data_IF_927586458875
#
_entry.id   IF_927586458875
#
_cell.length_a   1.000
_cell.length_b   1.000
_cell.length_c   1.000
_cell.angle_alpha   90.00
_cell.angle_beta   90.00
_cell.angle_gamma   90.00
#
_symmetry.space_group_name_H-M   'P 1'
#
loop_
_entity.id
_entity.type
_entity.pdbx_description
1 polymer ?
#
# COMPACT_ATOMS: atom_id res chain seq x y z
N UNK A 1 -0.58 -1.43 -21.87
CA UNK A 1 0.24 -2.60 -22.27
C UNK A 1 -0.41 -3.73 -20.82
N UNK A 2 -0.92 -5.27 -21.95
CA UNK A 2 -0.81 -6.00 -20.40
C UNK A 2 0.08 -6.64 -19.30
N UNK A 3 -0.29 -6.26 -18.24
CA UNK A 3 0.75 -7.20 -17.76
C UNK A 3 1.10 -8.60 -18.08
N UNK A 4 1.79 -9.26 -18.33
CA UNK A 4 2.61 -10.75 -18.35
C UNK A 4 2.14 -11.78 -17.11
N UNK A 5 0.74 -11.59 -16.97
CA UNK A 5 0.54 -12.24 -15.27
C UNK A 5 0.93 -14.13 -15.24
N UNK A 6 1.96 -14.08 -16.52
CA UNK A 6 1.96 -15.28 -16.59
C UNK A 6 3.38 -16.01 -16.22
N UNK A 7 4.27 -14.87 -16.15
CA UNK A 7 5.54 -14.74 -15.71
C UNK A 7 5.36 -15.03 -14.14
N UNK A 8 6.37 -15.34 -13.32
CA UNK A 8 6.63 -14.67 -11.48
C UNK A 8 7.07 -13.19 -11.61
N UNK A 9 7.13 -12.88 -10.50
CA UNK A 9 7.52 -11.41 -10.26
C UNK A 9 8.20 -11.22 -9.43
N UNK A 10 9.17 -10.68 -8.88
CA UNK A 10 10.61 -10.71 -7.85
C UNK A 10 10.80 -9.42 -7.72
N UNK A 11 10.70 -8.69 -6.56
CA UNK A 11 10.98 -7.51 -6.00
C UNK A 11 12.32 -7.94 -5.59
N UNK A 12 13.26 -7.36 -6.39
CA UNK A 12 14.61 -6.87 -5.32
C UNK A 12 15.64 -5.62 -4.68
N UNK A 13 16.34 -5.95 -4.27
CA UNK A 13 17.30 -4.58 -3.28
C UNK A 13 17.92 -3.64 -4.85
N UNK A 14 18.81 -4.85 -5.77
CA UNK A 14 20.22 -3.90 -6.43
C UNK A 14 19.10 -3.49 -7.45
N UNK A 15 20.21 -2.20 -7.90
CA UNK A 15 19.76 -1.43 -9.23
C UNK A 15 19.43 -2.58 -10.71
N UNK A 16 18.18 -2.38 -11.07
CA UNK A 16 18.30 -2.83 -12.57
C UNK A 16 18.56 -2.15 -14.00
N UNK A 17 19.80 -2.45 -14.25
CA UNK A 17 20.30 -2.06 -15.67
C UNK A 17 20.23 -3.07 -16.71
N UNK A 18 19.93 -2.64 -18.11
CA UNK A 18 20.25 -3.56 -19.40
C UNK A 18 21.93 -4.14 -19.51
N UNK A 19 21.49 -5.39 -19.59
CA UNK A 19 22.78 -6.40 -19.27
C UNK A 19 23.37 -6.65 -18.10
N UNK A 20 22.44 -6.41 -17.44
CA UNK A 20 23.08 -6.50 -15.82
C UNK A 20 23.10 -7.84 -15.72
N UNK A 21 24.21 -8.74 -15.13
CA UNK A 21 24.04 -10.07 -14.43
C UNK A 21 23.48 -10.25 -13.23
N UNK A 22 22.16 -10.50 -12.33
CA UNK A 22 21.62 -10.09 -11.39
C UNK A 22 21.95 -11.18 -10.07
N UNK A 23 22.29 -11.52 -8.80
CA UNK A 23 22.35 -12.79 -7.77
C UNK A 23 21.91 -12.39 -7.24
N UNK A 24 20.62 -13.34 -7.61
CA UNK A 24 20.02 -13.99 -6.01
C UNK A 24 20.31 -14.89 -5.04
N UNK A 25 19.88 -14.42 -3.50
CA UNK A 25 20.26 -15.13 -2.64
C UNK A 25 19.43 -15.34 -1.70
N UNK A 26 19.73 -16.11 -0.57
CA UNK A 26 18.67 -16.39 0.60
C UNK A 26 17.52 -17.31 0.19
N UNK A 27 16.83 -16.15 1.02
CA UNK A 27 14.74 -16.30 1.24
C UNK A 27 14.53 -16.36 -0.30
N UNK A 28 15.00 -15.63 -1.28
CA UNK A 28 14.81 -15.28 -2.72
C UNK A 28 14.78 -16.69 -3.75
N UNK A 29 16.16 -16.85 -3.73
CA UNK A 29 17.07 -17.67 -4.43
C UNK A 29 16.08 -19.62 -3.57
N UNK A 30 15.73 -19.63 -2.64
CA UNK A 30 15.22 -20.81 -2.02
C UNK A 30 13.80 -20.87 -2.49
N UNK A 31 13.58 -19.55 -2.93
CA UNK A 31 11.77 -19.58 -3.61
C UNK A 31 11.48 -19.75 -5.04
N UNK A 32 12.58 -19.04 -5.49
CA UNK A 32 12.29 -19.82 -6.68
C UNK A 32 12.95 -21.18 -7.18
N UNK A 33 13.98 -21.27 -6.39
CA UNK A 33 14.42 -23.24 -6.95
C UNK A 33 13.60 -24.22 -6.13
N UNK A 34 13.13 -23.82 -4.87
CA UNK A 34 12.56 -25.06 -4.13
C UNK A 34 11.04 -25.12 -4.04
N UNK A 35 10.34 -23.86 -4.11
CA UNK A 35 9.12 -23.68 -3.81
C UNK A 35 8.58 -23.48 -5.63
N UNK A 36 9.10 -22.59 -6.91
CA UNK A 36 8.52 -22.91 -7.50
C UNK A 36 9.50 -23.70 -8.57
N UNK A 37 10.16 -24.50 -7.87
CA UNK A 37 10.70 -24.89 -9.22
C UNK A 37 11.65 -24.57 -10.72
N UNK A 38 12.11 -24.05 -10.58
CA UNK A 38 12.47 -23.14 -11.55
C UNK A 38 14.17 -23.48 -11.80
N UNK A 39 14.22 -23.44 -13.45
CA UNK A 39 15.38 -24.05 -13.77
C UNK A 39 15.88 -23.08 -14.74
N UNK A 40 17.63 -23.34 -15.38
CA UNK A 40 18.06 -22.50 -15.75
C UNK A 40 16.85 -22.33 -17.26
N UNK A 41 17.03 -21.33 -17.96
CA UNK A 41 16.18 -20.90 -19.24
C UNK A 41 15.24 -20.34 -19.11
N UNK A 42 14.48 -20.32 -17.38
CA UNK A 42 13.28 -19.91 -17.34
C UNK A 42 13.31 -18.34 -17.40
N UNK A 43 12.22 -17.74 -17.16
CA UNK A 43 11.63 -16.37 -17.25
C UNK A 43 11.11 -16.15 -15.87
N UNK A 44 11.68 -14.68 -15.67
CA UNK A 44 11.02 -14.00 -14.43
C UNK A 44 10.87 -12.56 -14.56
N UNK A 45 9.80 -11.76 -13.94
CA UNK A 45 9.91 -10.48 -14.10
C UNK A 45 10.93 -10.08 -12.55
N UNK A 46 12.00 -8.68 -13.14
CA UNK A 46 12.43 -8.21 -11.55
C UNK A 46 11.71 -7.05 -11.81
N UNK A 47 12.04 -6.51 -10.41
CA UNK A 47 11.51 -4.78 -10.48
C UNK A 47 12.12 -4.37 -9.12
N UNK A 48 12.27 -2.92 -8.89
CA UNK A 48 13.01 -2.89 -7.41
C UNK A 48 12.47 -1.52 -6.80
N UNK A 49 11.48 -0.82 -7.07
CA UNK A 49 10.62 0.20 -6.76
C UNK A 49 10.96 1.62 -7.49
N UNK A 50 12.41 1.70 -8.58
CA UNK A 50 12.73 2.66 -9.00
C UNK A 50 12.97 2.12 -10.59
N UNK A 51 13.40 1.50 -10.77
CA UNK A 51 13.95 0.94 -12.14
C UNK A 51 12.96 0.69 -13.56
N UNK A 52 11.98 0.50 -13.34
CA UNK A 52 10.76 -0.01 -13.57
C UNK A 52 10.52 -1.79 -13.82
N UNK A 53 10.30 -2.78 -14.14
CA UNK A 53 10.20 -3.82 -14.53
C UNK A 53 11.03 -4.30 -16.07
N UNK A 54 11.66 -5.52 -15.61
CA UNK A 54 12.58 -6.18 -16.48
C UNK A 54 12.38 -7.72 -16.37
N UNK A 55 12.57 -7.71 -18.15
CA UNK A 55 12.12 -9.42 -17.94
C UNK A 55 14.01 -10.15 -17.96
N UNK A 56 13.81 -10.88 -17.24
CA UNK A 56 15.38 -11.79 -16.83
C UNK A 56 15.18 -13.02 -16.69
N UNK A 57 15.67 -13.65 -17.57
CA UNK A 57 16.52 -14.97 -17.56
C UNK A 57 17.04 -15.69 -16.63
N UNK A 58 16.99 -16.81 -16.15
CA UNK A 58 17.95 -17.39 -15.24
C UNK A 58 18.82 -18.19 -16.28
N UNK A 59 20.04 -17.46 -15.68
CA UNK A 59 21.05 -18.08 -16.26
C UNK A 59 22.06 -19.47 -16.01
N UNK A 60 22.08 -19.27 -14.31
CA UNK A 60 22.50 -20.34 -13.38
C UNK A 60 21.77 -20.57 -12.48
N UNK A 61 21.30 -21.84 -12.12
CA UNK A 61 20.50 -22.52 -10.83
C UNK A 61 21.56 -23.11 -9.99
N UNK A 62 21.66 -22.44 -8.78
CA UNK A 62 22.09 -23.16 -7.77
C UNK A 62 21.75 -23.36 -6.53
N UNK A 63 21.97 -24.43 -5.43
CA UNK A 63 20.84 -24.63 -4.44
C UNK A 63 20.70 -23.29 -3.52
N UNK A 64 21.77 -22.81 -3.01
CA UNK A 64 22.06 -21.19 -2.49
C UNK A 64 21.76 -19.71 -3.42
N UNK A 65 21.90 -19.93 -4.57
CA UNK A 65 21.93 -18.88 -5.25
C UNK A 65 21.48 -18.99 -7.10
N UNK A 66 20.84 -17.69 -7.46
CA UNK A 66 20.47 -18.05 -8.91
C UNK A 66 21.24 -16.89 -9.24
N UNK A 67 21.78 -17.06 -10.83
CA UNK A 67 22.02 -15.81 -11.34
C UNK A 67 20.69 -15.83 -12.42
N UNK A 68 21.18 -14.19 -12.86
CA UNK A 68 19.84 -13.93 -13.66
C UNK A 68 20.36 -12.81 -14.56
N UNK A 69 20.00 -13.14 -16.31
CA UNK A 69 20.62 -12.21 -16.78
C UNK A 69 18.89 -10.52 -16.82
N UNK A 70 19.43 -9.56 -17.17
CA UNK A 70 18.50 -8.91 -17.96
C UNK A 70 18.44 -8.72 -19.35
N UNK A 71 17.02 -9.05 -20.01
CA UNK A 71 16.86 -8.88 -21.55
C UNK A 71 16.72 -7.64 -21.61
N UNK A 72 15.52 -7.61 -21.32
CA UNK A 72 15.31 -5.44 -21.77
C UNK A 72 13.60 -5.13 -20.57
N UNK A 73 13.92 -4.10 -20.52
CA UNK A 73 12.65 -3.89 -19.50
C UNK A 73 11.42 -3.65 -20.19
N UNK A 74 10.63 -4.51 -19.78
CA UNK A 74 9.02 -4.92 -19.90
C UNK A 74 8.24 -3.71 -19.54
N UNK A 75 8.02 -2.91 -17.93
CA UNK A 75 7.39 -1.90 -17.63
C UNK A 75 8.52 -0.66 -17.44
N UNK A 76 8.19 0.55 -17.83
CA UNK A 76 8.75 1.89 -17.23
C UNK A 76 8.30 2.01 -15.76
N UNK A 77 8.74 2.13 -15.04
CA UNK A 77 8.95 2.64 -13.45
C UNK A 77 7.04 3.55 -13.47
N UNK A 78 6.40 3.59 -12.86
CA UNK A 78 5.23 3.70 -12.57
C UNK A 78 5.05 4.78 -11.57
N UNK A 79 4.81 5.96 -11.82
CA UNK A 79 4.49 6.95 -10.77
C UNK A 79 4.43 6.38 -9.31
N UNK A 80 4.43 7.01 -8.14
CA UNK A 80 3.68 6.99 -6.96
C UNK A 80 2.14 7.26 -7.31
N UNK A 81 1.22 6.73 -6.59
CA UNK A 81 0.28 7.31 -6.30
C UNK A 81 0.53 8.38 -5.09
N UNK A 82 -0.34 9.49 -4.92
CA UNK A 82 -0.34 9.76 -3.59
C UNK A 82 -1.08 9.60 -2.57
N UNK A 83 -2.19 8.70 -2.48
CA UNK A 83 -3.10 8.32 -1.75
C UNK A 83 -2.32 7.69 -0.56
N UNK A 84 -2.21 8.26 1.05
CA UNK A 84 -1.79 8.49 2.57
C UNK A 84 -2.70 7.62 3.22
N UNK A 85 -2.78 6.10 3.18
CA UNK A 85 -3.51 5.26 4.22
C UNK A 85 -2.99 5.18 6.13
N UNK A 86 -3.92 7.05 6.54
CA UNK A 86 -3.46 6.27 8.19
C UNK A 86 -4.99 5.45 8.72
N UNK A 87 -4.04 4.28 9.53
CA UNK A 87 -4.83 3.59 9.99
C UNK A 87 -4.47 3.45 11.82
N UNK A 88 -5.39 2.90 12.35
CA UNK A 88 -5.46 2.23 13.43
C UNK A 88 -4.99 0.91 13.60
N UNK A 89 -3.93 0.62 13.81
CA UNK A 89 -3.38 -1.27 14.34
C UNK A 89 -4.38 -2.24 14.63
N UNK A 90 -5.06 -3.12 13.89
CA UNK A 90 -5.69 -4.32 14.15
C UNK A 90 -5.66 -5.04 14.72
N UNK A 91 -5.88 -6.05 15.64
CA UNK A 91 -5.61 -7.03 16.09
C UNK A 91 -5.30 -8.29 15.31
N UNK A 92 -4.89 -9.51 15.53
CA UNK A 92 -4.74 -10.15 14.60
C UNK A 92 -3.77 -10.37 13.05
N UNK A 93 -3.95 -11.06 12.02
CA UNK A 93 -3.97 -11.20 11.06
C UNK A 93 -4.47 -10.54 10.14
N UNK A 94 -5.25 -9.51 10.57
CA UNK A 94 -6.18 -8.53 10.29
C UNK A 94 -5.06 -7.31 9.75
N UNK A 95 -4.31 -7.19 10.27
CA UNK A 95 -3.25 -6.00 9.82
C UNK A 95 -2.73 -6.38 8.33
N UNK A 96 -1.73 -7.95 8.39
CA UNK A 96 -1.62 -8.61 7.23
C UNK A 96 -2.53 -8.22 6.11
N UNK A 97 -3.95 -8.40 6.13
CA UNK A 97 -4.52 -8.47 4.72
C UNK A 97 -4.92 -7.28 4.98
N UNK A 98 -4.92 -5.86 5.85
CA UNK A 98 -5.02 -4.73 5.93
C UNK A 98 -4.22 -4.01 4.72
N UNK A 99 -2.82 -4.23 5.04
CA UNK A 99 -1.75 -4.12 4.17
C UNK A 99 -1.93 -4.38 3.39
N UNK A 100 -2.17 -5.35 2.91
CA UNK A 100 -2.38 -6.22 0.98
C UNK A 100 -3.31 -5.44 0.39
N UNK A 101 -4.84 -5.36 1.27
CA UNK A 101 -5.65 -4.62 0.32
C UNK A 101 -5.03 -3.17 0.17
N UNK A 102 -4.59 -2.43 0.97
CA UNK A 102 -3.65 -1.13 0.67
C UNK A 102 -3.10 -1.35 -0.02
N UNK A 103 -2.05 -2.15 -0.24
CA UNK A 103 -1.11 -1.69 -1.85
C UNK A 103 -2.37 -2.37 -3.12
N UNK A 104 -3.07 -3.40 -2.59
CA UNK A 104 -3.56 -2.69 -3.93
C UNK A 104 -4.40 -2.34 -4.15
N UNK A 105 -4.73 -1.39 -3.37
CA UNK A 105 -5.64 0.08 -3.89
C UNK A 105 -4.50 1.00 -4.03
N UNK A 106 -3.23 0.80 -4.09
CA UNK A 106 -2.47 1.62 -4.56
C UNK A 106 -2.41 3.37 -4.03
N UNK A 107 -2.06 2.51 -2.53
CA UNK A 107 -1.51 3.06 -1.52
C UNK A 107 -0.07 3.84 -1.30
N UNK A 108 0.58 5.12 -1.77
CA UNK A 108 1.91 5.57 -1.75
C UNK A 108 2.66 5.52 0.24
N UNK A 109 1.43 5.92 1.21
CA UNK A 109 2.35 6.02 1.91
C UNK A 109 1.18 4.99 3.44
N UNK A 110 1.87 4.07 4.01
CA UNK A 110 1.11 3.30 5.19
C UNK A 110 1.52 3.87 6.51
N UNK A 111 0.57 4.82 7.08
CA UNK A 111 0.67 5.43 8.27
C UNK A 111 0.01 4.81 9.78
N UNK A 112 0.73 4.28 10.30
CA UNK A 112 -0.07 3.72 11.38
C UNK A 112 -0.22 4.70 12.54
N UNK A 113 -1.28 4.94 13.04
CA UNK A 113 -2.09 5.85 14.40
C UNK A 113 -2.38 5.45 15.42
N UNK A 114 -1.94 5.62 15.92
CA UNK A 114 -2.74 5.16 17.54
C UNK A 114 -3.39 6.22 18.20
N UNK A 115 -4.53 5.61 18.29
CA UNK A 115 -5.72 5.86 18.48
C UNK A 115 -6.05 5.69 19.93
N UNK A 116 -6.96 6.29 20.91
CA UNK A 116 -7.91 6.05 22.18
C UNK A 116 -8.19 4.50 21.92
N UNK A 117 -8.50 3.81 21.37
CA UNK A 117 -9.40 2.50 21.56
C UNK A 117 -8.29 1.51 20.50
N UNK A 118 -7.26 1.78 19.89
CA UNK A 118 -6.47 1.32 19.33
C UNK A 118 -5.76 -0.03 20.71
N UNK A 119 -5.90 -1.22 19.91
CA UNK A 119 -5.07 -2.11 21.41
C UNK A 119 -3.74 -2.69 20.99
N UNK A 120 -3.64 -2.54 19.60
CA UNK A 120 -2.07 -2.78 19.13
C UNK A 120 -1.45 -2.05 18.80
N UNK A 121 -0.04 -1.60 19.89
CA UNK A 121 0.18 -0.30 19.47
C UNK A 121 2.25 -0.61 19.34
N UNK A 122 2.51 -1.22 18.97
CA UNK A 122 3.78 -1.90 18.29
C UNK A 122 3.04 -3.09 17.60
N UNK A 123 4.32 -2.64 16.38
CA UNK A 123 4.30 -3.34 15.08
C UNK A 123 5.39 -3.70 14.73
N UNK A 124 5.14 -4.60 14.19
CA UNK A 124 6.40 -5.44 13.45
C UNK A 124 6.64 -4.57 12.24
N UNK A 125 7.81 -3.86 11.58
CA UNK A 125 7.78 -2.93 10.55
C UNK A 125 8.35 -3.80 9.47
N UNK A 126 9.01 -4.94 9.50
CA UNK A 126 9.46 -6.09 9.03
C UNK A 126 8.64 -6.90 8.20
N UNK A 127 8.13 -7.05 9.20
CA UNK A 127 6.19 -7.59 8.79
C UNK A 127 5.81 -7.20 7.55
N UNK A 128 5.51 -5.94 8.03
CA UNK A 128 4.94 -4.90 7.34
C UNK A 128 5.34 -4.72 5.73
N UNK A 129 6.61 -4.12 5.72
CA UNK A 129 7.19 -4.14 4.54
C UNK A 129 7.37 -5.80 3.70
N UNK A 130 7.95 -6.60 4.32
CA UNK A 130 7.00 -8.20 4.00
C UNK A 130 5.99 -8.55 3.02
N UNK A 131 4.67 -7.86 4.12
CA UNK A 131 3.65 -8.15 3.09
C UNK A 131 3.08 -7.19 1.67
N UNK A 132 4.39 -5.99 1.63
CA UNK A 132 3.71 -4.55 1.55
C UNK A 132 4.39 -5.80 -0.33
N UNK A 133 5.91 -5.99 -0.55
CA UNK A 133 6.75 -6.69 -1.27
C UNK A 133 5.80 -7.65 -1.86
N UNK A 134 5.40 -8.85 -0.97
CA UNK A 134 4.35 -9.58 -1.64
C UNK A 134 3.04 -9.33 -2.33
N UNK A 135 2.46 -7.75 -1.87
CA UNK A 135 1.25 -7.71 -2.19
C UNK A 135 1.53 -6.91 -3.96
N UNK A 136 2.67 -6.11 -3.69
CA UNK A 136 3.31 -5.67 -4.58
C UNK A 136 3.70 -6.85 -5.79
N UNK A 137 4.54 -8.01 -5.83
CA UNK A 137 4.48 -8.93 -6.39
C UNK A 137 3.27 -9.61 -6.76
N UNK A 138 2.41 -9.47 -6.18
CA UNK A 138 0.91 -10.39 -6.71
C UNK A 138 0.11 -9.38 -7.78
N UNK A 139 -0.29 -8.16 -7.20
CA UNK A 139 -0.51 -6.87 -7.70
C UNK A 139 -0.34 -6.42 -8.88
N UNK A 140 1.13 -6.20 -8.93
CA UNK A 140 1.68 -5.78 -10.33
C UNK A 140 2.09 -4.41 -10.10
N UNK A 141 1.73 -3.85 -8.78
CA UNK A 141 2.54 -2.56 -8.16
C UNK A 141 3.96 -2.01 -8.75
N UNK A 142 4.60 -1.78 -8.90
CA UNK A 142 5.92 -1.10 -9.16
C UNK A 142 6.29 -0.17 -7.95
N UNK A 143 5.48 0.99 -8.02
CA UNK A 143 5.84 1.65 -6.89
C UNK A 143 5.40 1.71 -5.31
N UNK A 144 6.20 0.69 -4.85
CA UNK A 144 5.66 0.14 -3.24
C UNK A 144 5.71 1.38 -2.50
N UNK A 145 4.98 1.52 -1.74
CA UNK A 145 4.24 2.16 -0.57
C UNK A 145 5.65 2.08 0.84
N UNK A 146 5.37 2.96 0.94
CA UNK A 146 6.71 3.73 2.34
C UNK A 146 5.39 3.20 2.87
N UNK A 147 6.04 2.22 4.00
CA UNK A 147 6.02 2.08 5.57
C UNK A 147 6.95 2.91 6.68
N UNK A 148 5.71 3.48 7.46
CA UNK A 148 5.98 4.44 8.25
C UNK A 148 6.04 4.19 9.60
N UNK A 149 6.58 4.51 10.86
CA UNK A 149 6.91 4.44 11.97
C UNK A 149 5.15 4.73 12.94
N UNK A 150 4.40 4.38 13.46
CA UNK A 150 3.35 4.81 14.01
C UNK A 150 3.39 6.33 14.83
N UNK A 151 2.54 6.84 15.15
CA UNK A 151 2.64 8.11 15.43
C UNK A 151 1.05 7.63 16.49
N UNK A 152 1.27 9.24 16.84
CA UNK A 152 -0.22 9.04 17.66
C UNK A 152 -1.10 9.71 17.03
N UNK A 153 -2.35 10.52 17.17
CA UNK A 153 -3.38 11.44 16.43
C UNK A 153 -3.08 12.69 16.80
N UNK A 154 -2.71 12.83 18.00
CA UNK A 154 -1.94 14.50 17.97
C UNK A 154 -0.77 14.86 16.68
N UNK A 155 0.66 13.74 17.48
CA UNK A 155 1.67 13.66 16.55
C UNK A 155 0.90 14.07 14.72
N UNK A 156 0.27 13.41 14.35
CA UNK A 156 -0.34 13.03 12.49
C UNK A 156 -0.89 14.58 12.65
N UNK A 157 -1.95 14.67 12.92
CA UNK A 157 -2.32 16.15 12.73
C UNK A 157 -1.76 16.81 13.30
N UNK A 158 -0.47 17.39 13.73
CA UNK A 158 0.59 18.24 13.76
C UNK A 158 1.42 18.36 13.02
N UNK A 159 1.68 17.27 12.33
CA UNK A 159 2.44 17.22 11.20
C UNK A 159 1.98 16.63 9.53
N UNK A 160 0.86 17.36 9.88
CA UNK A 160 0.00 17.24 8.55
C UNK A 160 0.40 18.36 7.44
N UNK A 161 0.02 18.03 6.26
CA UNK A 161 0.17 18.99 5.36
C UNK A 161 -1.26 19.45 5.03
N UNK A 162 -1.67 20.78 5.74
CA UNK A 162 -2.79 21.67 5.85
C UNK A 162 -3.35 21.55 4.55
N UNK A 163 -2.53 21.78 2.98
CA UNK A 163 -3.07 21.70 1.92
C UNK A 163 -3.73 20.96 1.02
N UNK A 164 -3.85 19.85 2.27
CA UNK A 164 -4.26 18.10 1.73
C UNK A 164 -5.07 18.02 2.58
N UNK A 165 -6.72 17.08 2.33
CA UNK A 165 -7.91 17.06 2.70
C UNK A 165 -7.30 15.59 3.51
N UNK A 166 -7.44 15.66 5.08
CA UNK A 166 -7.68 14.16 5.46
C UNK A 166 -8.75 13.75 6.15
N UNK A 167 -9.62 12.61 4.52
CA UNK A 167 -10.62 12.51 5.10
C UNK A 167 -10.88 11.50 6.52
N UNK A 168 -11.70 11.53 6.84
CA UNK A 168 -12.04 10.92 8.29
C UNK A 168 -13.56 10.29 8.27
N UNK A 169 -13.44 8.69 8.21
CA UNK A 169 -14.65 7.99 8.17
C UNK A 169 -14.90 8.04 9.28
N UNK A 170 -16.25 8.16 9.82
CA UNK A 170 -16.94 8.87 11.15
C UNK A 170 -18.14 8.10 11.07
N UNK A 171 -18.17 7.16 11.65
CA UNK A 171 -19.84 6.46 11.37
C UNK A 171 -21.17 7.17 11.68
N UNK A 172 -20.65 8.12 13.00
CA UNK A 172 -21.07 9.46 13.40
C UNK A 172 -21.89 10.69 12.64
N UNK A 173 -21.32 10.87 11.14
CA UNK A 173 -21.13 11.46 10.12
C UNK A 173 -22.97 11.19 9.74
N UNK A 174 -23.65 12.49 10.12
CA UNK A 174 -25.31 12.40 9.80
C UNK A 174 -25.28 12.29 8.17
N UNK A 175 -24.43 12.83 7.21
CA UNK A 175 -24.74 12.15 5.51
C UNK A 175 -23.82 11.13 5.07
N UNK A 176 -24.99 10.29 4.65
CA UNK A 176 -24.57 8.91 4.39
C UNK A 176 -24.13 8.88 2.90
N UNK A 177 -23.94 10.08 2.19
CA UNK A 177 -23.00 10.19 0.88
C UNK A 177 -21.80 10.69 1.16
N UNK A 178 -20.77 9.60 0.87
CA UNK A 178 -19.46 9.80 0.85
C UNK A 178 -19.19 10.63 -0.33
N UNK A 179 -19.65 10.83 -1.43
CA UNK A 179 -19.24 10.90 -2.90
C UNK A 179 -19.39 12.77 -2.96
N UNK A 180 -20.25 13.28 -2.30
CA UNK A 180 -20.07 14.36 -1.79
C UNK A 180 -18.83 15.69 -1.39
N UNK A 181 -18.21 14.97 -0.50
CA UNK A 181 -16.64 15.65 0.02
C UNK A 181 -15.81 15.59 -1.59
N UNK A 182 -15.97 14.38 -1.47
CA UNK A 182 -14.60 13.75 -1.92
C UNK A 182 -14.88 14.93 -3.84
N UNK A 183 -15.99 15.40 -4.52
CA UNK A 183 -15.95 15.74 -5.58
C UNK A 183 -15.34 16.99 -5.48
N UNK A 184 -15.04 17.84 -4.73
CA UNK A 184 -15.20 19.06 -4.37
C UNK A 184 -13.46 19.52 -3.60
N UNK A 185 -12.78 18.35 -4.42
CA UNK A 185 -11.10 17.90 -3.94
C UNK A 185 -10.68 18.14 -5.05
N UNK A 186 -9.89 19.37 -5.71
CA UNK A 186 -9.37 19.14 -6.81
C UNK A 186 -8.06 19.10 -6.37
N UNK A 187 -7.47 18.29 -5.63
CA UNK A 187 -6.51 17.78 -4.88
C UNK A 187 -5.52 16.75 -5.30
N UNK A 188 -3.97 16.75 -5.00
CA UNK A 188 -3.09 15.58 -5.74
C UNK A 188 -2.31 14.95 -4.39
N UNK A 189 -3.26 14.65 -3.60
CA UNK A 189 -2.76 13.81 -2.45
C UNK A 189 -3.26 13.80 -1.28
N UNK A 190 -4.71 12.87 -1.38
CA UNK A 190 -5.16 13.09 -0.18
C UNK A 190 -5.35 11.83 0.79
N UNK A 191 -5.21 11.83 1.98
CA UNK A 191 -5.50 11.24 3.42
C UNK A 191 -6.46 10.64 3.60
N UNK A 192 -6.56 9.30 4.33
CA UNK A 192 -7.63 8.62 4.87
C UNK A 192 -7.39 7.97 6.02
N UNK A 193 -8.48 8.81 6.90
CA UNK A 193 -7.97 8.06 8.86
C UNK A 193 -9.28 7.19 8.34
N UNK A 194 -8.96 5.66 8.97
CA UNK A 194 -9.65 4.49 9.74
C UNK A 194 -9.17 4.21 10.97
N UNK A 195 -10.16 4.20 11.87
CA UNK A 195 -10.39 4.54 13.33
C UNK A 195 -10.10 2.56 13.97
N UNK A 196 -9.75 1.86 14.39
CA UNK A 196 -9.71 0.86 15.35
C UNK A 196 -11.39 0.33 15.28
N UNK A 197 -11.96 -1.08 15.63
CA UNK A 197 -13.46 -1.45 16.01
C UNK A 197 -13.43 -1.22 16.91
N UNK A 198 -13.58 0.02 17.54
CA UNK A 198 -13.57 0.68 18.64
C UNK A 198 -14.33 1.84 18.51
N UNK A 199 -13.85 2.23 17.87
CA UNK A 199 -14.09 3.82 16.63
C UNK A 199 -13.20 4.55 17.59
N UNK A 200 -13.45 5.65 17.47
CA UNK A 200 -12.72 6.85 17.30
C UNK A 200 -13.71 7.36 18.99
N UNK A 201 -12.67 8.11 20.26
CA UNK A 201 -13.61 8.49 21.32
C UNK A 201 -14.23 10.26 21.19
N UNK A 202 -14.94 10.28 21.64
CA UNK A 202 -15.65 11.92 21.33
C UNK A 202 -14.78 12.87 21.11
N UNK A 203 -13.56 13.12 22.29
CA UNK A 203 -12.70 13.81 22.28
C UNK A 203 -11.87 13.98 20.97
N UNK A 204 -11.43 12.17 20.53
CA UNK A 204 -10.54 12.43 19.10
C UNK A 204 -11.85 12.83 17.91
N UNK A 205 -12.98 12.65 17.91
CA UNK A 205 -14.09 13.49 17.31
C UNK A 205 -13.76 14.94 17.31
N UNK A 206 -14.07 15.09 18.31
CA UNK A 206 -13.73 16.44 18.79
C UNK A 206 -12.66 17.58 18.75
N UNK A 207 -11.54 16.77 18.44
CA UNK A 207 -10.03 17.13 18.73
C UNK A 207 -9.99 17.10 16.99
N UNK A 208 -10.51 15.91 15.82
CA UNK A 208 -10.01 15.92 14.57
C UNK A 208 -11.13 17.58 14.19
N UNK A 209 -12.29 17.28 14.45
CA UNK A 209 -13.16 18.52 13.75
C UNK A 209 -12.64 19.75 14.02
N UNK A 210 -11.86 20.35 14.55
CA UNK A 210 -10.88 21.38 15.11
C UNK A 210 -10.08 21.48 13.55
N UNK A 211 -9.51 20.53 13.00
CA UNK A 211 -8.47 21.19 11.76
C UNK A 211 -9.54 21.26 10.85
N UNK A 212 -9.27 21.95 9.85
CA UNK A 212 -10.03 22.35 8.87
C UNK A 212 -10.00 21.79 7.11
N UNK A 213 -8.71 21.15 6.97
CA UNK A 213 -8.26 20.43 6.61
C UNK A 213 -8.78 19.09 6.55
N UNK A 214 -9.23 18.26 8.01
CA UNK A 214 -9.93 17.32 8.33
C UNK A 214 -11.56 17.40 7.65
N UNK A 215 -11.82 16.22 6.87
CA UNK A 215 -13.37 16.57 5.90
C UNK A 215 -14.10 14.94 6.43
N UNK A 216 -14.86 14.81 8.00
CA UNK A 216 -15.54 13.74 8.08
C UNK A 216 -16.46 13.20 6.92
N UNK A 217 -16.33 11.91 7.06
CA UNK A 217 -17.04 11.35 5.59
C UNK A 217 -17.92 10.37 6.33
N UNK A 218 -19.18 9.48 5.80
CA UNK A 218 -19.51 8.10 6.34
C UNK A 218 -19.52 7.09 4.94
N UNK A 219 -19.37 6.18 5.79
CA UNK A 219 -18.86 4.90 3.92
C UNK A 219 -20.75 4.24 4.11
N UNK A 220 -22.07 5.12 4.15
CA UNK A 220 -23.20 4.46 3.64
C UNK A 220 -23.59 4.47 5.11
N UNK A 221 -25.15 3.67 5.70
CA UNK A 221 -26.02 3.68 6.64
C UNK A 221 -25.62 2.72 7.18
N UNK A 222 -24.61 1.56 6.99
CA UNK A 222 -24.18 -0.04 7.59
C UNK A 222 -22.98 0.22 8.20
N UNK A 223 -22.71 -0.02 9.62
CA UNK A 223 -21.60 0.37 10.40
C UNK A 223 -21.09 -1.20 9.60
N UNK A 224 -19.33 -0.90 8.79
CA UNK A 224 -18.66 -1.32 8.35
C UNK A 224 -17.74 -1.87 8.97
N UNK A 225 -16.98 -3.03 9.68
CA UNK A 225 -15.95 -3.30 10.41
C UNK A 225 -14.11 -2.63 9.68
N UNK A 226 -13.69 -2.64 10.33
CA UNK A 226 -12.16 -1.30 10.38
C UNK A 226 -11.28 -1.76 8.87
N UNK A 227 -12.00 -3.34 8.77
CA UNK A 227 -10.59 -3.86 7.46
C UNK A 227 -11.56 -3.20 6.60
N UNK A 228 -13.05 -3.73 6.24
CA UNK A 228 -14.05 -3.06 4.99
C UNK A 228 -14.30 -1.55 5.13
N UNK A 229 -14.23 -0.89 6.15
CA UNK A 229 -14.42 0.36 5.98
C UNK A 229 -13.06 1.25 5.34
N UNK A 230 -12.00 0.35 5.35
CA UNK A 230 -10.64 0.89 4.64
C UNK A 230 -10.77 0.64 3.39
N UNK A 231 -11.20 -0.60 2.71
CA UNK A 231 -11.03 -0.86 1.18
C UNK A 231 -12.00 -0.49 0.82
N UNK A 232 -13.31 0.16 1.44
CA UNK A 232 -14.25 0.17 1.09
C UNK A 232 -14.47 2.35 0.45
N UNK A 233 -13.24 2.81 1.21
CA UNK A 233 -13.11 4.49 1.60
C UNK A 233 -11.79 4.54 0.16
N UNK A 234 -10.73 3.90 0.55
CA UNK A 234 -10.16 3.32 -0.33
C UNK A 234 -9.89 3.50 -2.58
N UNK A 235 -11.46 2.57 -2.14
CA UNK A 235 -11.49 2.44 -3.97
C UNK A 235 -12.29 3.73 -4.22
N UNK A 236 -13.65 3.75 -3.14
CA UNK A 236 -13.81 5.83 -3.49
C UNK A 236 -13.10 6.54 -3.21
N UNK A 237 -11.84 6.61 -3.02
CA UNK A 237 -10.75 7.52 -3.42
C UNK A 237 -10.50 7.71 -4.84
N UNK A 238 -10.32 6.31 -5.01
CA UNK A 238 -9.23 5.92 -6.16
C UNK A 238 -9.81 6.54 -7.42
N UNK A 239 -11.99 6.26 -7.14
CA UNK A 239 -12.98 6.08 -8.40
C UNK A 239 -13.29 7.72 -8.13
N UNK A 240 -12.71 8.71 -7.62
CA UNK A 240 -13.23 10.11 -7.40
C UNK A 240 -12.06 11.21 -7.50
N UNK A 241 -11.48 10.83 -7.02
CA UNK A 241 -9.95 11.96 -6.84
C UNK A 241 -8.52 11.33 -7.19
N UNK A 242 -8.85 10.05 -7.65
CA UNK A 242 -7.39 9.49 -7.95
C UNK A 242 -7.42 8.62 -8.89
N UNK A 243 -6.33 8.22 -10.05
CA UNK A 243 -6.05 7.38 -10.84
C UNK A 243 -7.19 6.44 -11.58
N UNK A 244 -8.08 6.23 -10.97
CA UNK A 244 -9.40 5.59 -11.70
C UNK A 244 -10.09 6.22 -12.49
N UNK A 245 -10.14 7.58 -12.05
CA UNK A 245 -11.32 8.61 -13.02
C UNK A 245 -9.98 9.31 -14.24
N UNK A 246 -8.77 8.68 -14.07
CA UNK A 246 -7.94 9.13 -15.21
C UNK A 246 -8.14 8.68 -16.62
N UNK A 247 -8.63 8.88 -17.53
CA UNK A 247 -8.88 8.21 -18.77
C UNK A 247 -7.47 7.71 -19.57
#
# INVERSE_FOLDING_TARGET
MRINYKLKRLFIRQTLALNEEIKIEGAQAFYLVHVLRMKEGAEILLFNGQDGEWLARLTLVKKKFVLVQLIHQERLQTTHSSLIYCFAPLKNARLDYMVQKAVEMGVSILQPVITHHTQVTRINMARMEANVIEASEQCGILSLPKCVSALSLAELLASWDETQPLFFCDEEYQSHNPLSPFKKCDVIAPGILIGPEGGFSEEERSFLKKHPFVVSISLGPRILRADTAAVAALALLNATVGDWSMD
#
